data_IF_752851831136
#
_entry.id   IF_752851831136
#
_cell.length_a   1.000
_cell.length_b   1.000
_cell.length_c   1.000
_cell.angle_alpha   90.00
_cell.angle_beta   90.00
_cell.angle_gamma   90.00
#
_symmetry.space_group_name_H-M   'P 1'
#
loop_
_entity.id
_entity.type
_entity.pdbx_description
1 polymer ?
#
# COMPACT_ATOMS: atom_id res chain seq x y z
N UNK A 1 -17.65 31.06 -8.67
CA UNK A 1 -18.66 30.06 -8.29
C UNK A 1 -17.67 29.48 -7.00
N UNK A 2 -18.16 29.28 -5.41
CA UNK A 2 -17.66 28.94 -4.15
C UNK A 2 -17.85 27.52 -4.38
N UNK A 3 -16.92 26.25 -5.30
CA UNK A 3 -16.70 25.17 -5.32
C UNK A 3 -16.04 24.66 -3.87
N UNK A 4 -16.63 24.90 -3.11
CA UNK A 4 -16.37 24.01 -1.29
C UNK A 4 -17.37 22.63 -1.18
N UNK A 5 -17.04 21.55 -0.56
CA UNK A 5 -17.28 20.69 -0.09
C UNK A 5 -17.13 20.08 0.84
N UNK A 6 -18.72 20.24 1.59
CA UNK A 6 -18.22 19.06 3.10
C UNK A 6 -19.12 18.22 3.05
N UNK A 7 -18.55 16.99 3.64
CA UNK A 7 -19.57 15.92 3.85
C UNK A 7 -19.53 15.18 5.16
N UNK A 8 -20.74 14.71 5.81
CA UNK A 8 -20.13 14.04 7.01
C UNK A 8 -19.70 12.60 6.55
N UNK A 9 -19.34 11.48 7.89
CA UNK A 9 -18.86 10.31 7.50
C UNK A 9 -19.04 9.20 8.57
N UNK A 10 -19.80 8.45 8.16
CA UNK A 10 -19.29 7.34 9.69
C UNK A 10 -17.72 6.73 9.75
N UNK A 11 -17.64 6.36 10.91
CA UNK A 11 -16.37 6.06 10.56
C UNK A 11 -15.79 4.78 11.90
N UNK A 12 -15.29 3.74 11.68
CA UNK A 12 -15.01 2.82 12.98
C UNK A 12 -13.76 3.29 13.95
N UNK A 13 -13.96 2.91 14.97
CA UNK A 13 -12.23 3.71 15.60
C UNK A 13 -12.03 2.23 15.84
N UNK A 14 -10.86 1.42 15.78
CA UNK A 14 -10.00 0.36 16.20
C UNK A 14 -9.06 0.64 16.83
N UNK A 15 -8.56 0.29 17.73
CA UNK A 15 -7.66 0.10 18.59
C UNK A 15 -6.47 -0.79 18.36
N UNK A 16 -5.95 -0.07 17.53
CA UNK A 16 -4.33 -0.73 16.85
C UNK A 16 -3.48 0.02 16.74
N UNK A 17 -1.87 -0.82 17.34
CA UNK A 17 -0.83 -0.40 16.77
C UNK A 17 -0.35 0.03 14.99
N UNK A 18 -1.51 0.65 14.32
CA UNK A 18 -1.36 1.57 13.15
C UNK A 18 -0.38 2.62 12.81
N UNK A 19 0.37 2.49 11.71
CA UNK A 19 1.28 4.05 11.32
C UNK A 19 0.18 4.60 11.04
N UNK A 20 -1.13 4.37 10.93
CA UNK A 20 -1.82 5.45 10.26
C UNK A 20 -2.83 6.05 11.59
N UNK A 21 -3.15 7.26 11.61
CA UNK A 21 -3.87 7.85 12.42
C UNK A 21 -5.54 7.45 11.72
N UNK A 22 -5.58 7.10 10.53
CA UNK A 22 -7.31 6.79 10.01
C UNK A 22 -6.65 6.67 8.37
N UNK A 23 -7.83 5.99 7.87
CA UNK A 23 -7.98 5.65 6.54
C UNK A 23 -8.86 6.13 5.96
N UNK A 24 -9.27 6.48 5.14
CA UNK A 24 -10.49 7.33 4.02
C UNK A 24 -10.62 6.39 2.49
N UNK A 25 -11.74 5.67 2.85
CA UNK A 25 -12.08 4.96 1.85
C UNK A 25 -12.46 5.63 0.63
N UNK A 26 -12.22 5.00 -0.56
CA UNK A 26 -13.18 6.14 -2.08
C UNK A 26 -14.67 6.16 -1.60
N UNK A 27 -15.20 6.09 -0.81
CA UNK A 27 -16.81 6.78 -0.75
C UNK A 27 -16.19 7.89 -0.36
N UNK A 28 -15.46 8.21 1.08
CA UNK A 28 -15.40 8.95 1.43
C UNK A 28 -13.98 10.26 0.72
N UNK A 29 -13.43 9.87 0.02
CA UNK A 29 -12.69 10.79 -1.32
C UNK A 29 -13.79 11.11 -2.19
N UNK A 30 -14.63 10.27 -2.68
CA UNK A 30 -15.29 10.86 -3.59
C UNK A 30 -16.66 11.64 -2.62
N UNK A 31 -16.99 11.54 -1.51
CA UNK A 31 -17.90 12.40 -0.93
C UNK A 31 -17.15 14.04 -0.53
N UNK A 32 -16.15 14.50 -0.51
CA UNK A 32 -15.04 15.78 -0.60
C UNK A 32 -14.53 15.67 -1.99
N UNK A 33 -15.09 15.18 -2.79
CA UNK A 33 -14.35 15.29 -4.48
C UNK A 33 -12.62 15.54 -4.58
N UNK A 34 -11.88 14.54 -3.47
CA UNK A 34 -10.57 14.36 -3.94
C UNK A 34 -10.62 14.35 -4.90
N UNK A 35 -9.10 14.40 -5.15
CA UNK A 35 -8.45 14.29 -6.73
C UNK A 35 -7.13 13.41 -5.94
N UNK A 36 -6.87 11.92 -5.87
CA UNK A 36 -5.80 11.46 -5.78
C UNK A 36 -4.67 11.71 -6.98
N UNK A 37 -3.59 11.81 -6.72
CA UNK A 37 -2.54 11.66 -7.47
C UNK A 37 -0.81 11.41 -7.23
N UNK A 38 -1.28 9.33 -7.63
CA UNK A 38 0.17 9.39 -7.21
C UNK A 38 1.04 9.27 -7.35
N UNK A 39 1.84 9.45 -8.90
CA UNK A 39 2.85 10.07 -9.59
C UNK A 39 3.38 11.22 -9.10
N UNK A 40 2.53 12.43 -8.47
CA UNK A 40 3.30 13.12 -7.73
C UNK A 40 2.75 13.19 -6.02
N UNK A 41 2.21 11.92 -5.76
CA UNK A 41 2.09 11.53 -3.84
C UNK A 41 1.41 13.02 -3.77
N UNK A 42 -0.08 13.41 -4.19
CA UNK A 42 -1.00 14.67 -4.08
C UNK A 42 -2.20 14.25 -3.82
N UNK A 43 -2.61 14.63 -2.86
CA UNK A 43 -4.44 14.51 -2.80
C UNK A 43 -5.09 16.21 -2.62
N UNK A 44 -5.80 15.71 -3.89
CA UNK A 44 -6.42 17.91 -3.48
C UNK A 44 -7.70 17.31 -3.04
N UNK A 45 -8.35 18.60 -2.77
CA UNK A 45 -10.12 18.65 -2.25
C UNK A 45 -10.15 20.05 -2.45
N UNK A 46 -11.70 20.12 -2.86
CA UNK A 46 -12.29 21.95 -2.54
C UNK A 46 -12.35 21.98 -0.78
N UNK A 47 -12.49 22.76 -0.70
CA UNK A 47 -13.12 23.99 0.32
C UNK A 47 -13.20 25.57 0.36
N UNK A 48 -13.85 26.26 1.23
CA UNK A 48 -14.39 27.37 0.97
C UNK A 48 -13.40 28.47 0.76
N UNK A 49 -12.03 28.01 0.95
CA UNK A 49 -10.76 29.13 1.35
C UNK A 49 -10.15 28.70 -0.23
N UNK A 50 -10.88 28.07 -0.97
CA UNK A 50 -10.00 27.31 -2.33
C UNK A 50 -9.48 25.61 -2.35
N UNK A 51 -8.53 25.52 -2.93
CA UNK A 51 -8.16 24.11 -3.13
C UNK A 51 -7.35 23.90 -1.98
N UNK A 52 -7.62 22.61 -1.09
CA UNK A 52 -6.21 22.23 -0.58
C UNK A 52 -5.73 21.02 -0.95
N UNK A 53 -4.29 21.25 -1.01
CA UNK A 53 -3.46 20.08 -1.66
C UNK A 53 -2.66 19.55 -0.70
N UNK A 54 -2.64 18.33 -0.23
CA UNK A 54 -2.00 17.51 0.96
C UNK A 54 -0.90 16.75 -0.11
N UNK A 55 0.20 16.88 0.05
CA UNK A 55 1.70 16.10 -0.18
C UNK A 55 2.19 15.31 0.75
N UNK A 56 2.64 13.96 0.29
CA UNK A 56 3.12 13.13 0.92
C UNK A 56 4.52 13.72 0.85
N UNK A 57 4.80 13.01 2.15
CA UNK A 57 6.60 13.54 2.43
C UNK A 57 7.11 11.85 2.05
N UNK A 58 7.97 12.12 1.23
CA UNK A 58 8.99 10.82 0.63
C UNK A 58 9.29 9.95 1.39
N UNK A 59 9.46 10.95 3.08
CA UNK A 59 10.28 11.05 4.36
C UNK A 59 9.18 10.07 5.32
N UNK A 60 9.19 8.94 4.96
CA UNK A 60 7.82 7.54 6.03
C UNK A 60 8.95 8.28 7.28
N UNK A 61 7.87 8.61 8.08
CA UNK A 61 8.26 9.22 9.58
C UNK A 61 8.70 7.35 9.81
N UNK A 62 9.70 7.69 10.63
CA UNK A 62 10.44 6.26 11.36
C UNK A 62 10.19 5.41 11.96
N UNK A 63 8.34 6.38 12.65
CA UNK A 63 7.58 5.75 13.04
C UNK A 63 6.75 4.77 12.14
N UNK A 64 6.66 4.86 11.10
CA UNK A 64 5.96 4.21 10.43
C UNK A 64 6.91 2.12 10.00
N UNK A 65 8.21 2.75 9.78
CA UNK A 65 9.29 1.33 9.95
C UNK A 65 9.25 0.69 11.37
N UNK A 66 8.76 1.29 12.17
CA UNK A 66 8.85 0.62 13.69
C UNK A 66 8.16 -0.49 14.20
N UNK A 67 6.65 -0.36 13.49
CA UNK A 67 5.24 -0.93 14.12
C UNK A 67 5.51 -2.44 13.68
N UNK A 68 6.45 -2.87 13.00
CA UNK A 68 6.73 -4.69 12.58
C UNK A 68 7.13 -4.95 13.81
N UNK A 69 8.06 -4.49 14.48
CA UNK A 69 8.42 -5.44 15.78
C UNK A 69 7.76 -5.23 17.17
N UNK A 70 6.48 -5.38 17.04
CA UNK A 70 5.55 -4.99 18.95
C UNK A 70 5.18 -6.90 18.91
N UNK A 71 5.63 -7.62 18.53
CA UNK A 71 5.44 -9.05 18.79
C UNK A 71 6.75 -9.91 19.40
N UNK A 72 7.36 -9.65 19.93
CA UNK A 72 8.58 -10.34 20.76
C UNK A 72 8.72 -10.38 22.04
N UNK A 73 8.66 -11.37 22.93
CA UNK A 73 9.00 -11.73 24.18
C UNK A 73 10.23 -11.68 24.23
N UNK A 74 10.91 -11.04 25.19
CA UNK A 74 12.46 -11.30 25.48
C UNK A 74 12.92 -13.02 25.72
N UNK A 75 13.58 -13.29 24.39
CA UNK A 75 14.14 -14.80 24.23
C UNK A 75 13.25 -15.36 23.02
N UNK A 76 14.64 -15.79 22.50
CA UNK A 76 15.25 -16.69 21.24
C UNK A 76 15.61 -15.84 20.07
N UNK A 77 16.97 -16.20 20.11
CA UNK A 77 17.69 -15.94 18.34
C UNK A 77 17.16 -16.40 17.31
N UNK A 78 15.90 -15.93 16.71
CA UNK A 78 15.15 -16.37 15.43
C UNK A 78 16.13 -15.09 14.59
N UNK A 79 16.70 -15.77 13.58
CA UNK A 79 17.49 -15.30 12.45
C UNK A 79 16.28 -14.03 11.69
N UNK A 80 17.09 -13.16 10.89
CA UNK A 80 15.97 -11.83 10.58
C UNK A 80 15.17 -12.60 9.52
N UNK A 81 13.93 -12.53 9.38
CA UNK A 81 13.46 -13.51 7.94
C UNK A 81 13.71 -12.89 7.13
N UNK A 82 14.61 -13.46 6.14
CA UNK A 82 15.17 -13.45 5.27
C UNK A 82 13.90 -12.94 3.77
N UNK A 83 13.59 -11.71 3.12
CA UNK A 83 12.74 -11.60 2.30
C UNK A 83 13.26 -12.41 1.07
N UNK A 84 12.02 -13.44 0.44
CA UNK A 84 12.78 -14.55 -0.60
C UNK A 84 12.20 -13.71 -2.37
N UNK A 85 13.42 -13.08 -2.79
CA UNK A 85 12.82 -13.65 -4.35
C UNK A 85 12.06 -14.60 -4.65
N UNK A 86 11.43 -14.39 -5.35
CA UNK A 86 10.44 -15.05 -6.29
C UNK A 86 10.60 -14.83 -7.66
N UNK A 87 11.17 -15.81 -8.21
CA UNK A 87 11.22 -16.03 -10.12
C UNK A 87 9.95 -16.52 -10.72
N UNK A 88 8.85 -15.14 -11.12
CA UNK A 88 7.76 -15.83 -11.04
C UNK A 88 7.47 -16.70 -13.04
N UNK A 89 8.41 -15.72 -13.58
CA UNK A 89 8.56 -16.51 -15.33
C UNK A 89 10.03 -17.26 -15.37
N UNK A 90 9.62 -18.71 -16.01
CA UNK A 90 10.55 -19.10 -16.26
C UNK A 90 12.09 -18.86 -17.27
N UNK A 91 11.20 -17.77 -18.16
CA UNK A 91 11.90 -17.07 -19.54
C UNK A 91 12.39 -16.36 -19.50
N UNK A 92 12.06 -14.87 -17.90
CA UNK A 92 12.45 -13.64 -17.66
C UNK A 92 12.75 -13.58 -16.34
N UNK A 93 14.02 -13.40 -16.40
CA UNK A 93 14.51 -13.30 -15.02
C UNK A 93 14.44 -11.75 -14.22
N UNK A 94 13.98 -11.03 -15.36
CA UNK A 94 13.68 -9.44 -14.37
C UNK A 94 12.06 -9.57 -13.89
N UNK A 95 11.65 -10.89 -14.09
CA UNK A 95 9.96 -10.99 -13.53
C UNK A 95 10.32 -11.32 -12.28
N UNK A 96 10.86 -11.00 -11.59
CA UNK A 96 11.14 -11.04 -10.32
C UNK A 96 9.70 -10.60 -9.11
N UNK A 97 9.31 -11.04 -7.97
CA UNK A 97 8.85 -10.54 -6.78
C UNK A 97 9.42 -10.68 -5.74
N UNK A 98 9.47 -9.98 -4.52
CA UNK A 98 9.77 -10.10 -2.98
C UNK A 98 8.93 -10.48 -2.38
N UNK A 99 8.65 -11.75 -1.53
CA UNK A 99 7.78 -12.09 -0.46
C UNK A 99 8.54 -11.64 0.71
N UNK A 100 7.35 -11.37 1.47
CA UNK A 100 8.03 -10.81 3.09
C UNK A 100 8.39 -12.31 3.83
N UNK A 101 9.42 -12.02 4.90
CA UNK A 101 10.05 -13.48 5.59
C UNK A 101 9.67 -13.57 6.75
N UNK A 102 7.90 -13.14 6.75
CA UNK A 102 6.87 -13.67 7.90
C UNK A 102 6.31 -14.85 7.36
N UNK A 103 6.06 -14.60 6.31
CA UNK A 103 5.22 -16.18 5.90
C UNK A 103 6.05 -17.58 6.22
N UNK A 104 5.01 -18.34 6.84
CA UNK A 104 5.66 -19.97 6.97
C UNK A 104 5.44 -20.56 5.69
N UNK A 105 6.78 -21.33 5.75
CA UNK A 105 7.21 -22.36 4.11
C UNK A 105 5.94 -23.20 3.47
N UNK A 106 4.66 -23.39 4.84
CA UNK A 106 3.57 -23.53 3.60
C UNK A 106 2.83 -22.39 3.13
N UNK A 107 2.60 -21.22 3.72
CA UNK A 107 1.91 -20.14 3.16
C UNK A 107 3.07 -19.45 1.98
N UNK A 108 4.14 -19.42 2.08
CA UNK A 108 5.30 -19.40 0.78
C UNK A 108 5.10 -19.96 -0.39
N UNK A 109 5.32 -21.39 -0.02
CA UNK A 109 4.97 -22.08 -1.25
C UNK A 109 3.40 -22.19 -1.98
N UNK A 110 2.22 -22.14 -1.07
CA UNK A 110 0.67 -21.86 -1.53
C UNK A 110 0.97 -20.32 -2.25
N UNK A 111 1.43 -19.10 -1.76
CA UNK A 111 1.77 -17.97 -2.44
C UNK A 111 2.48 -17.85 -3.51
N UNK A 112 3.47 -18.67 -3.77
CA UNK A 112 4.53 -18.76 -5.11
C UNK A 112 3.34 -19.46 -6.00
N UNK A 113 2.77 -20.45 -5.66
CA UNK A 113 2.18 -21.16 -6.46
C UNK A 113 0.51 -20.54 -7.03
N UNK A 114 0.29 -19.67 -6.33
CA UNK A 114 -0.74 -18.56 -6.77
C UNK A 114 -0.50 -17.66 -7.56
N UNK A 115 1.12 -16.97 -7.17
CA UNK A 115 1.54 -16.17 -8.05
C UNK A 115 1.63 -16.43 -9.44
N UNK A 116 2.40 -17.17 -9.32
CA UNK A 116 2.86 -17.93 -11.01
C UNK A 116 1.71 -18.81 -11.62
N UNK A 117 0.77 -19.21 -11.20
CA UNK A 117 -0.57 -19.13 -11.55
C UNK A 117 -1.49 -18.00 -12.53
N UNK A 118 -0.85 -16.68 -11.61
CA UNK A 118 -2.02 -15.50 -12.20
C UNK A 118 -0.72 -14.48 -12.84
N UNK A 119 -0.14 -14.86 -13.57
CA UNK A 119 1.05 -14.04 -13.77
C UNK A 119 0.87 -13.36 -15.01
N UNK A 120 -0.70 -13.29 -15.76
CA UNK A 120 -0.89 -12.58 -16.37
C UNK A 120 -1.50 -11.18 -16.17
N UNK A 121 -1.85 -11.51 -14.89
CA UNK A 121 -2.28 -10.21 -14.17
C UNK A 121 -1.38 -9.15 -13.54
N UNK A 122 0.20 -9.31 -13.38
CA UNK A 122 0.83 -8.16 -13.78
C UNK A 122 0.99 -7.65 -15.17
N UNK A 123 1.69 -6.20 -14.69
CA UNK A 123 2.28 -5.35 -15.34
C UNK A 123 3.92 -5.65 -15.81
N UNK A 124 4.38 -6.09 -16.55
CA UNK A 124 5.96 -6.55 -16.72
C UNK A 124 6.52 -5.44 -17.57
N UNK A 125 5.64 -4.63 -18.29
CA UNK A 125 6.25 -3.19 -19.08
C UNK A 125 5.66 -2.56 -19.16
N UNK A 126 5.35 -1.32 -19.38
CA UNK A 126 5.19 -0.05 -19.41
C UNK A 126 3.32 -0.26 -20.53
N UNK A 127 3.31 -1.58 -21.34
CA UNK A 127 2.61 -1.82 -22.57
C UNK A 127 1.25 -2.65 -21.82
N UNK A 128 1.76 -3.26 -20.75
CA UNK A 128 0.82 -3.81 -20.29
C UNK A 128 -0.49 -3.70 -19.07
N UNK A 129 -0.08 -1.98 -18.65
CA UNK A 129 -0.67 -1.01 -18.12
C UNK A 129 -1.69 -0.48 -18.86
N UNK A 130 -3.00 -1.24 -19.08
CA UNK A 130 -3.77 -1.04 -20.32
C UNK A 130 -5.06 -0.04 -18.77
N UNK A 131 -5.16 1.21 -19.21
CA UNK A 131 -5.11 1.94 -17.85
C UNK A 131 -5.46 3.15 -17.74
N UNK A 132 -3.57 4.30 -18.18
CA UNK A 132 -3.32 5.01 -18.06
C UNK A 132 -2.96 5.89 -19.31
N UNK A 133 -3.99 6.79 -19.65
CA UNK A 133 -3.62 7.67 -21.37
C UNK A 133 -2.51 8.26 -20.44
#
# INVERSE_FOLDING_TARGET
>A
ATHSTKAWMNFMIVKSLSPYNGIIGRLGLKAIQAVPSTVHGMLKFPTEEGIVTIRSSLLMPAECALVNTSSVTPGEKKAHPTNLTVLLHPNFFDQEVVVGGSLSDKGRTELCAFLKRNLNIFAWQPSDMTGVP
#
